data_IF_801107508679
#
_entry.id   IF_801107508679
#
_cell.length_a   1.000
_cell.length_b   1.000
_cell.length_c   1.000
_cell.angle_alpha   90.00
_cell.angle_beta   90.00
_cell.angle_gamma   90.00
#
_symmetry.space_group_name_H-M   'P 1'
#
loop_
_entity.id
_entity.type
_entity.pdbx_description
1 polymer ?
#
# COMPACT_ATOMS: atom_id res chain seq x y z
N UNK A 1 -16.43 -11.33 4.03
CA UNK A 1 -15.97 -11.64 4.96
C UNK A 1 -14.77 -10.98 5.71
N UNK A 2 -14.78 -11.07 7.05
CA UNK A 2 -13.88 -10.07 7.71
C UNK A 2 -13.59 -11.31 8.51
N UNK A 3 -11.77 -11.28 8.77
CA UNK A 3 -11.57 -12.40 9.66
C UNK A 3 -11.59 -12.30 10.68
N UNK A 4 -11.86 -12.99 12.19
CA UNK A 4 -12.12 -12.68 13.04
C UNK A 4 -11.24 -12.16 13.90
N UNK A 5 -9.70 -12.23 13.29
CA UNK A 5 -8.37 -11.46 14.15
C UNK A 5 -8.01 -10.41 13.12
N UNK A 6 -8.69 -9.61 12.67
CA UNK A 6 -8.21 -8.28 12.24
C UNK A 6 -7.20 -8.41 11.14
N UNK A 7 -6.97 -7.59 10.17
CA UNK A 7 -6.31 -7.71 9.05
C UNK A 7 -4.78 -7.58 9.74
N UNK A 8 -4.07 -8.41 8.48
CA UNK A 8 -2.45 -8.63 9.04
C UNK A 8 -1.53 -8.00 8.39
N UNK A 9 -2.06 -6.84 7.61
CA UNK A 9 -0.89 -5.77 7.45
C UNK A 9 -2.19 -4.38 7.50
N UNK A 10 -2.52 -3.51 8.38
CA UNK A 10 -2.79 -2.10 8.34
C UNK A 10 -1.48 -1.14 7.96
N UNK A 11 -2.39 -0.04 7.11
CA UNK A 11 -1.32 0.76 6.63
C UNK A 11 -2.36 2.33 6.54
N UNK A 12 -1.90 3.01 7.18
CA UNK A 12 -2.22 4.51 7.14
C UNK A 12 -2.03 5.90 6.82
N UNK A 13 -2.21 6.64 6.25
CA UNK A 13 -1.54 7.50 5.10
C UNK A 13 0.18 7.49 4.97
N UNK A 14 0.13 6.36 4.15
CA UNK A 14 1.61 6.10 3.70
C UNK A 14 1.97 6.89 2.11
N UNK A 15 2.82 7.81 2.75
CA UNK A 15 3.31 8.99 1.97
C UNK A 15 4.86 8.66 1.45
N UNK A 16 5.18 8.76 0.57
CA UNK A 16 6.85 8.44 -0.06
C UNK A 16 6.84 9.66 -0.71
N UNK A 17 8.41 10.47 -0.99
CA UNK A 17 8.50 11.29 -1.56
C UNK A 17 10.26 11.16 -2.09
N UNK A 18 10.62 10.81 -3.29
CA UNK A 18 12.11 11.44 -3.75
C UNK A 18 12.15 12.51 -4.27
N UNK A 19 13.04 13.37 -3.21
CA UNK A 19 13.27 14.66 -3.05
C UNK A 19 11.97 15.60 -4.17
N UNK A 20 11.69 16.33 -4.39
CA UNK A 20 10.58 17.15 -5.58
C UNK A 20 9.09 16.21 -5.86
N UNK A 21 9.54 14.90 -5.81
CA UNK A 21 8.19 14.22 -6.31
C UNK A 21 7.84 12.96 -5.36
N UNK A 22 6.43 13.40 -5.59
CA UNK A 22 5.79 12.77 -4.18
C UNK A 22 4.77 11.28 -4.93
N UNK A 23 6.07 10.31 -4.86
CA UNK A 23 5.71 9.24 -5.27
C UNK A 23 4.30 7.78 -4.68
N UNK A 24 4.39 8.27 -3.26
CA UNK A 24 2.70 8.05 -2.55
C UNK A 24 2.21 8.90 -2.44
N UNK A 25 1.04 9.18 -1.83
CA UNK A 25 0.31 10.12 -0.79
C UNK A 25 -0.97 9.68 -0.49
N UNK A 26 -0.71 9.96 1.07
CA UNK A 26 -1.67 9.50 2.23
C UNK A 26 -2.26 8.57 1.51
N UNK A 27 -1.46 7.08 1.25
CA UNK A 27 -1.99 5.60 1.02
C UNK A 27 -2.62 4.95 2.01
N UNK A 28 -3.62 4.37 2.43
CA UNK A 28 -4.79 3.90 3.03
C UNK A 28 -4.83 2.37 2.46
N UNK A 29 -4.22 1.57 3.24
CA UNK A 29 -4.77 -0.04 2.92
C UNK A 29 -4.86 -0.77 3.62
N UNK A 30 -5.07 -2.21 3.81
CA UNK A 30 -5.42 -3.24 5.11
C UNK A 30 -5.61 -4.68 3.89
N UNK A 31 -4.58 -5.30 4.53
CA UNK A 31 -4.80 -6.86 3.87
C UNK A 31 -4.89 -8.11 4.79
N UNK A 32 -6.23 -9.36 4.69
CA UNK A 32 -6.93 -9.71 5.60
C UNK A 32 -5.77 -11.13 5.81
N UNK A 33 -5.83 -12.04 6.58
CA UNK A 33 -5.08 -13.20 6.53
C UNK A 33 -5.48 -14.31 5.08
N UNK A 34 -4.44 -14.83 4.51
CA UNK A 34 -4.81 -15.39 2.97
C UNK A 34 -5.04 -14.78 1.68
N UNK A 35 -5.65 -13.23 1.94
CA UNK A 35 -5.58 -12.64 0.66
C UNK A 35 -4.25 -12.27 -0.01
N UNK A 36 -4.44 -12.04 -1.53
CA UNK A 36 -3.98 -12.21 -2.26
C UNK A 36 -3.95 -10.58 -3.11
N UNK A 37 -3.13 -9.88 -2.69
CA UNK A 37 -3.35 -8.84 -3.25
C UNK A 37 -2.37 -8.31 -4.38
N UNK A 38 -2.66 -7.39 -5.39
CA UNK A 38 -1.85 -7.25 -6.44
C UNK A 38 -1.77 -5.68 -6.69
N UNK A 39 -0.98 -4.90 -6.69
CA UNK A 39 -0.69 -3.12 -6.64
C UNK A 39 -0.41 -3.18 -8.10
N UNK A 40 -1.18 -2.18 -9.25
CA UNK A 40 -2.16 -2.15 -10.34
C UNK A 40 -1.65 -0.57 -10.65
N UNK A 41 -1.06 -0.57 -11.78
CA UNK A 41 -1.19 1.10 -12.14
C UNK A 41 0.38 1.73 -13.49
N UNK A 42 -0.07 2.46 -13.74
CA UNK A 42 1.20 2.73 -15.07
C UNK A 42 2.43 2.79 -14.53
N UNK A 43 3.61 3.31 -15.25
CA UNK A 43 4.78 3.65 -14.29
C UNK A 43 4.85 4.91 -14.11
N UNK A 44 5.60 4.78 -12.70
CA UNK A 44 5.77 5.85 -12.13
C UNK A 44 4.88 6.10 -11.07
N UNK A 45 3.83 5.45 -11.15
CA UNK A 45 2.81 5.35 -10.04
C UNK A 45 3.21 4.53 -8.37
N UNK A 46 4.28 4.97 -8.01
CA UNK A 46 4.73 4.23 -6.50
C UNK A 46 4.35 2.98 -6.62
N UNK A 47 4.21 1.88 -7.25
CA UNK A 47 4.02 0.93 -7.54
C UNK A 47 5.26 -0.05 -6.33
N UNK A 48 6.44 -0.68 -6.90
CA UNK A 48 7.87 -0.98 -6.44
C UNK A 48 8.12 0.01 -5.15
N UNK A 49 7.58 1.12 -5.63
CA UNK A 49 7.50 1.96 -3.74
C UNK A 49 6.74 1.82 -2.76
N UNK A 50 5.57 1.46 -2.75
CA UNK A 50 4.86 1.27 -2.23
C UNK A 50 5.01 -0.49 -2.06
N UNK A 51 5.60 -1.40 -2.29
CA UNK A 51 5.56 -3.00 -1.53
C UNK A 51 7.17 -2.82 -1.20
N UNK A 52 8.37 -2.21 -1.42
CA UNK A 52 9.65 -1.75 -0.20
C UNK A 52 9.39 -1.32 0.57
N UNK A 53 8.47 -0.56 1.19
CA UNK A 53 9.20 0.41 2.23
C UNK A 53 8.37 -0.67 3.88
#
# INVERSE_FOLDING_TARGET
>A
MVDANGPVIAVSGLTKRFGPVLAVDALDFSVGQGDICGLLGPNGAGKTTTLRM
#
